data_IF_907546727575
#
_entry.id   IF_907546727575
#
_cell.length_a   1.000
_cell.length_b   1.000
_cell.length_c   1.000
_cell.angle_alpha   90.00
_cell.angle_beta   90.00
_cell.angle_gamma   90.00
#
_symmetry.space_group_name_H-M   'P 1'
#
loop_
_entity.id
_entity.type
_entity.pdbx_description
1 polymer ?
#
# COMPACT_ATOMS: atom_id res chain seq x y z
N UNK A 1 -2.47 3.47 2.23
CA UNK A 1 -1.60 2.56 1.69
C UNK A 1 -1.22 2.67 0.65
N UNK A 2 -1.50 2.72 -0.72
CA UNK A 2 -0.97 3.11 -1.46
C UNK A 2 0.27 4.18 -1.83
N UNK A 3 -0.74 5.29 -1.83
CA UNK A 3 -0.66 6.82 -1.14
C UNK A 3 -1.05 7.58 -2.58
N UNK A 4 -1.74 8.71 -2.67
CA UNK A 4 -2.03 9.81 -3.57
C UNK A 4 -3.58 8.75 -3.91
N UNK A 5 -3.99 9.66 -5.12
CA UNK A 5 -5.18 9.03 -5.82
C UNK A 5 -5.19 8.87 -7.23
N UNK A 6 -5.97 8.01 -7.82
CA UNK A 6 -6.56 7.87 -9.17
C UNK A 6 -5.78 8.66 -10.36
N UNK A 7 -6.08 9.89 -9.78
CA UNK A 7 -6.13 11.47 -10.95
C UNK A 7 -4.91 11.79 -10.71
N UNK A 8 -3.63 10.89 -9.76
CA UNK A 8 -2.55 11.87 -9.91
C UNK A 8 -1.59 11.64 -11.29
N UNK A 9 -1.04 12.83 -11.62
CA UNK A 9 -0.11 12.65 -12.72
C UNK A 9 1.45 14.04 -12.27
N UNK A 10 2.68 13.29 -13.07
CA UNK A 10 3.13 13.91 -12.66
C UNK A 10 4.11 14.39 -11.44
N UNK A 11 4.56 15.01 -11.04
CA UNK A 11 5.32 15.12 -10.10
C UNK A 11 4.20 14.57 -8.64
N UNK A 12 2.83 14.50 -8.88
CA UNK A 12 2.22 13.98 -7.64
C UNK A 12 2.20 12.83 -7.51
N UNK A 13 2.90 11.80 -8.38
CA UNK A 13 3.06 10.54 -8.31
C UNK A 13 3.76 10.09 -7.74
N UNK A 14 5.06 11.10 -7.65
CA UNK A 14 6.00 11.21 -6.38
C UNK A 14 5.82 11.51 -5.65
N UNK A 15 5.20 12.55 -4.60
CA UNK A 15 5.12 13.28 -3.83
C UNK A 15 4.13 12.56 -2.89
N UNK A 16 2.89 12.05 -3.43
CA UNK A 16 2.08 11.73 -2.59
C UNK A 16 2.56 10.54 -1.91
N UNK A 17 3.24 9.89 -1.18
CA UNK A 17 4.10 8.72 -0.50
C UNK A 17 2.44 7.86 0.37
N UNK A 18 2.34 6.96 0.61
CA UNK A 18 1.43 5.87 0.93
C UNK A 18 2.28 5.29 1.94
N UNK A 19 1.59 4.84 3.63
CA UNK A 19 1.93 3.55 4.38
C UNK A 19 2.90 2.77 3.81
N UNK A 20 2.50 2.30 2.85
CA UNK A 20 3.52 0.82 2.27
C UNK A 20 4.51 1.25 1.24
N UNK A 21 4.77 2.70 1.14
CA UNK A 21 6.17 3.40 0.32
C UNK A 21 6.68 4.02 1.61
N UNK A 22 6.70 4.32 2.56
CA UNK A 22 7.66 4.98 3.84
C UNK A 22 6.66 6.43 4.11
N UNK A 23 6.06 6.79 3.60
CA UNK A 23 4.83 8.24 3.85
C UNK A 23 5.64 8.86 5.33
N UNK A 24 6.52 10.12 5.67
CA UNK A 24 6.77 10.18 6.94
C UNK A 24 7.99 9.41 7.40
N UNK A 25 8.21 8.57 6.91
CA UNK A 25 9.46 7.62 7.60
C UNK A 25 10.47 7.18 7.03
N UNK A 26 10.50 7.53 5.83
CA UNK A 26 11.31 7.31 4.62
C UNK A 26 10.58 8.45 3.66
N UNK A 27 10.92 9.59 3.62
CA UNK A 27 10.52 10.69 2.57
C UNK A 27 11.79 10.55 1.63
N UNK A 28 11.04 10.54 0.24
CA UNK A 28 11.44 10.99 -1.13
C UNK A 28 11.80 12.47 -0.97
N UNK A 29 12.83 12.95 -2.39
CA UNK A 29 12.89 14.35 -2.43
C UNK A 29 12.12 15.16 -2.80
N UNK A 30 11.03 14.80 -3.14
CA UNK A 30 9.86 15.97 -3.10
C UNK A 30 8.11 15.46 -2.16
N UNK A 31 9.09 14.72 -1.13
CA UNK A 31 7.90 14.12 -0.17
C UNK A 31 6.95 15.67 0.07
N UNK A 32 5.82 15.84 0.27
CA UNK A 32 5.11 16.91 0.51
C UNK A 32 4.35 16.88 1.58
N UNK A 33 3.69 15.33 2.55
CA UNK A 33 2.98 15.18 3.44
C UNK A 33 3.35 15.26 4.57
N UNK A 34 2.79 16.03 5.75
CA UNK A 34 3.13 16.35 7.09
C UNK A 34 2.80 15.42 8.10
N UNK A 35 3.41 15.47 9.07
CA UNK A 35 3.69 14.58 10.31
C UNK A 35 1.97 13.98 10.47
N UNK A 36 0.90 14.74 10.21
CA UNK A 36 -0.24 15.10 10.59
C UNK A 36 -1.07 14.19 9.29
N UNK A 37 -1.13 14.44 8.25
CA UNK A 37 -1.38 13.53 7.15
C UNK A 37 -0.82 12.23 7.14
N UNK A 38 0.18 11.84 7.31
CA UNK A 38 0.99 10.59 7.74
C UNK A 38 -0.01 9.50 8.37
N UNK A 39 -0.35 10.30 9.80
CA UNK A 39 -0.90 9.62 10.80
C UNK A 39 -2.50 9.34 10.45
N UNK A 40 -2.81 10.14 9.94
CA UNK A 40 -4.09 10.00 9.17
C UNK A 40 -4.30 9.08 8.21
N UNK A 41 -3.33 8.71 7.43
CA UNK A 41 -3.08 7.48 6.59
C UNK A 41 -3.02 6.35 7.37
N UNK A 42 -2.50 6.26 8.37
CA UNK A 42 -2.49 5.16 9.29
C UNK A 42 -3.57 5.22 10.12
N UNK A 43 -4.49 5.76 10.36
CA UNK A 43 -5.97 5.61 11.00
C UNK A 43 -6.62 5.31 9.97
N UNK A 44 -6.76 5.36 8.75
CA UNK A 44 -7.41 4.60 7.56
C UNK A 44 -7.25 3.55 7.56
N UNK A 45 -5.68 3.09 7.02
CA UNK A 45 -5.09 1.52 7.11
C UNK A 45 -6.02 0.89 8.02
N UNK A 46 -5.63 1.41 9.48
CA UNK A 46 -6.30 0.87 10.74
C UNK A 46 -7.73 0.27 10.88
N UNK A 47 -8.31 1.45 10.13
CA UNK A 47 -10.21 1.34 9.94
C UNK A 47 -10.10 -0.14 8.71
N UNK A 48 -9.28 0.06 7.83
CA UNK A 48 -9.64 -0.67 6.75
C UNK A 48 -9.10 -1.99 7.11
N UNK A 49 -8.29 -2.69 7.67
CA UNK A 49 -7.92 -3.38 8.59
C UNK A 49 -8.88 -3.92 9.37
N UNK A 50 -9.60 -3.27 10.13
CA UNK A 50 -10.63 -3.55 11.09
C UNK A 50 -12.18 -3.57 9.87
N UNK A 51 -11.76 -3.98 9.11
CA UNK A 51 -13.13 -4.15 7.96
C UNK A 51 -13.72 -3.06 7.44
N UNK A 52 -13.27 -1.79 7.62
CA UNK A 52 -13.60 -0.42 7.32
C UNK A 52 -15.14 -0.11 7.40
N UNK A 53 -15.42 -0.62 9.22
CA UNK A 53 -16.91 -0.54 9.64
C UNK A 53 -17.37 0.70 10.04
N UNK A 54 -18.71 1.52 9.62
CA UNK A 54 -19.10 2.97 10.12
C UNK A 54 -18.97 2.62 11.73
N UNK A 55 -19.30 1.79 12.59
CA UNK A 55 -19.19 1.66 13.85
C UNK A 55 -18.02 1.40 14.74
N UNK A 56 -17.31 0.75 13.90
CA UNK A 56 -15.93 0.31 14.63
C UNK A 56 -14.87 1.56 15.40
N UNK A 57 -15.12 1.77 17.04
CA UNK A 57 -14.40 2.69 17.65
C UNK A 57 -12.83 2.29 17.88
N UNK A 58 -12.03 3.13 17.49
CA UNK A 58 -11.00 3.11 17.69
C UNK A 58 -10.05 4.60 18.11
N UNK A 59 -8.91 5.01 18.34
CA UNK A 59 -8.46 6.21 18.99
C UNK A 59 -7.57 6.51 17.45
N UNK A 60 -7.94 7.80 17.27
CA UNK A 60 -6.98 8.44 16.03
C UNK A 60 -6.01 9.12 16.07
N UNK A 61 -5.42 9.83 15.65
CA UNK A 61 -3.95 10.15 15.37
C UNK A 61 -3.92 11.35 16.52
N UNK A 62 -4.96 11.85 16.91
CA UNK A 62 -4.94 12.97 18.11
C UNK A 62 -4.47 12.69 19.27
N UNK A 63 -5.27 11.35 19.69
CA UNK A 63 -5.82 10.56 20.42
C UNK A 63 -7.40 10.50 21.16
N UNK A 64 -8.25 10.72 20.13
CA UNK A 64 -9.28 10.90 20.23
C UNK A 64 -10.32 10.22 20.14
N UNK A 65 -11.15 9.58 20.62
CA UNK A 65 -12.15 8.39 20.44
C UNK A 65 -13.01 8.50 19.32
N UNK A 66 -12.35 7.92 18.50
CA UNK A 66 -13.59 8.13 17.38
C UNK A 66 -14.18 6.82 16.54
N UNK A 67 -15.38 7.05 16.19
CA UNK A 67 -16.08 5.65 15.48
C UNK A 67 -15.29 5.76 13.75
N UNK A 68 -15.54 5.03 12.77
CA UNK A 68 -14.96 4.70 11.87
C UNK A 68 -15.31 5.93 10.89
N UNK A 69 -16.97 6.03 10.82
CA UNK A 69 -17.32 6.98 10.29
C UNK A 69 -17.25 8.03 10.43
N UNK A 70 -16.72 8.81 11.61
CA UNK A 70 -16.02 9.75 11.78
C UNK A 70 -14.71 10.07 11.27
N UNK A 71 -13.68 9.02 10.84
CA UNK A 71 -12.42 9.60 10.31
C UNK A 71 -13.00 9.86 8.77
N UNK A 72 -11.91 10.89 8.24
CA UNK A 72 -12.37 11.81 7.07
C UNK A 72 -11.93 10.73 6.00
N UNK A 73 -12.27 10.55 4.35
CA UNK A 73 -11.61 9.75 3.63
C UNK A 73 -12.18 10.99 2.42
N UNK A 74 -11.16 12.04 2.35
CA UNK A 74 -11.55 12.96 1.33
C UNK A 74 -12.78 13.60 1.20
N UNK A 75 -13.34 13.97 2.29
CA UNK A 75 -14.86 14.81 2.47
C UNK A 75 -15.65 13.89 2.72
N UNK A 76 -15.57 12.31 3.10
CA UNK A 76 -16.43 11.49 3.09
C UNK A 76 -16.56 10.26 3.97
N UNK A 77 -17.55 9.97 4.86
CA UNK A 77 -17.05 9.41 5.92
C UNK A 77 -15.96 7.67 5.16
N UNK A 78 -14.98 7.71 6.07
CA UNK A 78 -13.98 6.45 5.86
C UNK A 78 -14.91 5.16 6.07
N UNK A 79 -15.28 5.14 7.09
CA UNK A 79 -15.98 3.65 7.48
C UNK A 79 -17.59 3.75 7.06
N UNK A 80 -17.74 2.96 6.60
CA UNK A 80 -19.25 3.49 5.78
C UNK A 80 -20.21 1.73 5.83
N UNK A 81 -19.48 0.26 6.53
CA UNK A 81 -19.61 -0.87 6.35
C UNK A 81 -20.28 -1.61 7.70
N UNK A 82 -21.32 -1.98 7.50
CA UNK A 82 -21.62 -2.85 8.73
C UNK A 82 -21.19 -4.10 8.99
N UNK A 83 -20.70 -4.78 7.96
CA UNK A 83 -19.76 -6.29 8.36
C UNK A 83 -18.87 -5.79 7.30
N UNK A 84 -17.77 -6.98 7.84
CA UNK A 84 -16.68 -6.35 6.80
C UNK A 84 -16.12 -7.44 5.52
N UNK A 85 -17.86 -8.32 5.45
CA UNK A 85 -18.03 -8.93 4.30
C UNK A 85 -18.27 -7.80 3.09
N UNK A 86 -19.06 -6.94 3.69
CA UNK A 86 -19.56 -5.85 2.68
C UNK A 86 -18.46 -5.06 1.76
N UNK A 87 -16.73 -5.47 2.78
CA UNK A 87 -15.58 -3.85 2.08
C UNK A 87 -14.53 -5.72 1.97
N UNK A 88 -14.44 -4.87 0.48
CA UNK A 88 -13.40 -5.57 -0.80
C UNK A 88 -11.78 -4.85 -0.21
N UNK A 89 -11.10 -5.41 0.55
CA UNK A 89 -10.12 -4.63 0.68
C UNK A 89 -8.79 -4.73 -0.41
N UNK A 90 -8.12 -3.28 -1.08
CA UNK A 90 -7.38 -4.06 -2.03
C UNK A 90 -6.01 -2.87 -2.07
N UNK A 91 -4.57 -3.05 -2.77
CA UNK A 91 -3.87 -2.08 -2.73
C UNK A 91 -3.35 -2.72 -4.61
N UNK A 92 -4.45 -3.41 -5.30
CA UNK A 92 -3.63 -3.08 -6.71
C UNK A 92 -4.33 -4.03 -7.41
N UNK A 93 -5.03 -3.40 -8.26
CA UNK A 93 -6.13 -3.98 -9.17
C UNK A 93 -6.02 -3.87 -10.81
N UNK A 94 -6.48 -4.43 -11.52
CA UNK A 94 -6.48 -4.41 -13.41
C UNK A 94 -6.39 -2.58 -13.35
N UNK A 95 -6.83 -1.94 -13.49
CA UNK A 95 -7.13 -0.46 -13.56
C UNK A 95 -6.17 0.08 -12.77
N UNK A 96 -5.73 1.38 -12.98
CA UNK A 96 -4.09 2.07 -12.18
C UNK A 96 -3.19 1.20 -12.74
N UNK A 97 -1.95 2.19 -12.17
CA UNK A 97 -0.87 1.79 -11.97
C UNK A 97 -0.52 0.57 -11.03
N UNK A 98 0.53 -0.75 -11.49
CA UNK A 98 0.49 -2.24 -10.28
C UNK A 98 0.92 -1.40 -9.18
N UNK A 99 1.00 -2.12 -8.09
CA UNK A 99 1.85 -2.00 -6.72
C UNK A 99 2.99 -1.59 -6.94
N UNK A 100 3.69 -2.79 -7.44
CA UNK A 100 5.13 -2.28 -8.01
C UNK A 100 5.56 -0.84 -8.70
N UNK A 101 4.59 -0.06 -9.83
CA UNK A 101 4.70 0.26 -10.41
C UNK A 101 4.64 2.14 -9.70
N UNK A 102 3.66 1.68 -8.45
CA UNK A 102 3.38 2.75 -7.45
C UNK A 102 4.77 2.92 -6.48
N UNK A 103 5.09 1.76 -6.26
CA UNK A 103 6.28 1.79 -5.23
C UNK A 103 7.47 2.57 -6.10
N UNK A 104 7.83 1.98 -7.08
CA UNK A 104 8.68 2.91 -7.87
C UNK A 104 8.73 4.47 -8.11
N UNK A 105 7.03 5.04 -8.34
CA UNK A 105 7.22 6.28 -7.82
C UNK A 105 7.90 7.11 -7.05
N UNK A 106 6.97 6.07 -5.83
CA UNK A 106 6.90 6.92 -4.68
C UNK A 106 7.93 6.35 -3.53
N UNK A 107 8.57 5.82 -3.70
CA UNK A 107 10.21 5.18 -2.32
C UNK A 107 10.81 6.11 -3.01
N UNK A 108 11.51 6.47 -1.68
CA UNK A 108 13.01 7.38 -1.38
C UNK A 108 14.09 6.48 -2.32
N UNK A 109 14.80 7.51 -2.88
CA UNK A 109 16.29 6.70 -3.59
C UNK A 109 17.28 6.01 -2.72
N UNK A 110 16.94 6.41 -1.42
CA UNK A 110 17.80 5.70 -0.58
C UNK A 110 17.54 4.07 -0.20
N UNK A 111 15.62 3.63 -0.91
CA UNK A 111 15.17 2.35 -0.73
C UNK A 111 15.44 1.83 -1.43
N UNK A 112 16.76 0.89 -1.20
CA UNK A 112 17.27 -0.29 -1.54
C UNK A 112 16.45 -1.15 -2.52
N UNK A 113 16.73 -2.19 -3.89
CA UNK A 113 15.90 -2.78 -4.05
C UNK A 113 14.84 -3.81 -3.30
N UNK A 114 15.65 -4.90 -2.12
CA UNK A 114 15.35 -5.11 -1.14
C UNK A 114 14.29 -4.62 -0.35
N UNK A 115 13.72 -3.59 -0.08
CA UNK A 115 13.42 -2.56 0.41
C UNK A 115 12.11 -2.57 0.19
N UNK A 116 12.34 -2.16 -1.17
CA UNK A 116 11.00 -2.10 -2.09
C UNK A 116 10.63 -3.51 -2.47
N UNK A 117 10.71 -4.65 -2.25
CA UNK A 117 10.29 -5.96 -2.31
C UNK A 117 9.50 -5.92 -0.85
N UNK A 118 10.23 -5.61 0.28
CA UNK A 118 9.65 -5.73 1.57
C UNK A 118 8.56 -4.49 1.14
N UNK A 119 8.60 -3.39 0.80
CA UNK A 119 7.59 -2.83 0.61
C UNK A 119 6.09 -2.84 -0.09
N UNK A 120 6.42 -3.72 -0.76
CA UNK A 120 5.29 -4.77 -1.54
C UNK A 120 4.33 -5.45 -0.63
N UNK A 121 5.12 -6.45 -0.13
CA UNK A 121 4.76 -7.32 1.23
C UNK A 121 3.88 -6.79 2.15
N UNK A 122 4.58 -5.45 2.95
CA UNK A 122 4.12 -4.68 3.55
C UNK A 122 2.78 -3.94 3.53
N UNK A 123 2.59 -4.05 2.32
CA UNK A 123 1.56 -3.27 1.29
C UNK A 123 0.59 -4.27 1.50
N UNK A 124 0.64 -5.40 1.10
CA UNK A 124 -0.32 -6.51 0.92
C UNK A 124 -0.18 -7.17 2.08
N UNK A 125 0.13 -6.68 2.78
CA UNK A 125 -0.20 -7.52 4.37
C UNK A 125 -1.19 -6.81 5.18
N UNK A 126 -1.46 -5.50 5.04
CA UNK A 126 -2.97 -4.97 5.22
C UNK A 126 -3.89 -5.49 4.87
N UNK A 127 -3.65 -5.61 2.97
CA UNK A 127 -5.53 -6.63 3.20
C UNK A 127 -5.54 -7.89 3.75
N UNK A 128 -4.17 -8.90 3.54
CA UNK A 128 -4.21 -10.08 3.70
C UNK A 128 -4.47 -10.27 5.31
N UNK A 129 -3.96 -9.49 6.29
CA UNK A 129 -4.60 -9.92 7.63
C UNK A 129 -5.36 -8.77 8.08
N UNK A 130 -6.64 -7.98 7.17
CA UNK A 130 -7.51 -7.03 7.89
C UNK A 130 -8.82 -8.23 7.45
N UNK A 131 -9.49 -7.99 8.20
CA UNK A 131 -10.80 -8.13 8.49
C UNK A 131 -11.78 -8.65 7.07
N UNK A 132 -11.63 -7.50 6.25
CA UNK A 132 -12.20 -7.57 4.94
C UNK A 132 -12.31 -8.72 4.13
N UNK A 133 -13.19 -8.50 3.36
CA UNK A 133 -12.53 -9.86 1.98
C UNK A 133 -10.90 -8.87 1.23
N UNK A 134 -10.09 -9.54 0.75
CA UNK A 134 -8.74 -9.73 0.41
C UNK A 134 -9.24 -9.97 -1.24
N UNK A 135 -8.81 -8.92 -1.70
CA UNK A 135 -8.54 -8.60 -3.16
C UNK A 135 -7.12 -8.24 -3.61
N UNK A 136 -6.98 -8.92 -4.41
CA UNK A 136 -5.09 -8.63 -5.55
C UNK A 136 -5.19 -8.73 -7.13
N UNK A 137 -4.39 -8.14 -7.49
CA UNK A 137 -4.11 -8.10 -9.15
C UNK A 137 -3.09 -9.42 -8.84
N UNK A 138 -3.75 -10.03 -10.52
CA UNK A 138 -2.22 -10.74 -10.68
C UNK A 138 -1.24 -10.62 -10.88
N UNK A 139 -0.34 -11.02 -10.35
CA UNK A 139 1.25 -10.89 -10.56
C UNK A 139 1.72 -9.95 -9.20
N UNK A 140 0.69 -9.78 -8.46
CA UNK A 140 1.53 -8.76 -7.18
C UNK A 140 2.59 -9.75 -6.34
N UNK A 141 2.48 -10.87 -6.36
CA UNK A 141 3.10 -12.21 -5.95
C UNK A 141 4.49 -12.31 -6.76
N UNK A 142 4.58 -11.73 -8.23
CA UNK A 142 5.65 -11.73 -9.04
C UNK A 142 6.37 -10.28 -8.81
N UNK A 143 6.01 -9.23 -8.40
CA UNK A 143 6.31 -7.90 -8.24
C UNK A 143 5.97 -6.87 -9.75
N UNK A 144 4.72 -8.00 -9.86
CA UNK A 144 4.35 -7.01 -11.68
C UNK A 144 4.48 -5.79 -12.06
N UNK A 145 4.90 -5.43 -13.02
CA UNK A 145 4.99 -4.00 -13.50
C UNK A 145 4.73 -4.48 -14.92
N UNK A 146 3.43 -2.95 -15.30
CA UNK A 146 3.33 -2.53 -16.53
C UNK A 146 4.17 -1.66 -17.25
N UNK A 147 5.63 -1.20 -16.82
CA UNK A 147 6.26 -0.45 -17.37
C UNK A 147 5.56 1.05 -17.31
N UNK A 148 5.18 1.07 -15.69
CA UNK A 148 4.34 2.69 -15.48
C UNK A 148 2.88 2.62 -16.18
N UNK A 149 2.80 1.97 -17.00
CA UNK A 149 1.24 2.14 -17.40
C UNK A 149 -0.22 2.22 -17.12
N UNK A 150 -0.60 3.30 -16.59
CA UNK A 150 -1.97 3.46 -15.94
C UNK A 150 -2.94 3.35 -16.15
N UNK A 151 -3.28 2.67 -17.47
CA UNK A 151 -4.58 1.99 -17.94
C UNK A 151 -4.10 1.13 -19.45
N UNK A 152 -3.87 -0.23 -19.22
CA UNK A 152 -3.25 -0.79 -19.76
C UNK A 152 -4.59 -1.37 -20.80
N UNK A 153 -5.93 -1.29 -20.55
CA UNK A 153 -6.92 -2.34 -21.22
C UNK A 153 -6.37 -2.64 -22.83
N UNK A 154 -5.91 -1.51 -23.63
CA UNK A 154 -5.37 -1.86 -25.41
C UNK A 154 -4.05 -2.07 -24.93
N UNK A 155 -3.36 -1.60 -24.03
CA UNK A 155 -1.36 -2.37 -24.49
C UNK A 155 -1.01 -3.02 -24.58
N UNK A 156 -2.09 -4.15 -24.80
CA UNK A 156 -1.49 -5.04 -25.68
C UNK A 156 -0.40 -6.48 -24.52
N UNK A 157 -0.06 -7.31 -25.01
CA UNK A 157 0.64 -8.46 -24.66
C UNK A 157 1.80 -7.80 -23.60
N UNK A 158 2.61 -6.77 -24.17
CA UNK A 158 3.57 -6.59 -23.98
C UNK A 158 3.84 -5.79 -22.57
N UNK A 159 2.45 -4.85 -22.70
CA UNK A 159 2.64 -4.03 -21.35
C UNK A 159 2.18 -4.81 -20.42
N UNK A 160 1.29 -5.82 -20.65
CA UNK A 160 0.61 -6.75 -19.52
C UNK A 160 1.06 -8.05 -19.10
N UNK A 161 2.13 -8.60 -19.59
CA UNK A 161 2.79 -9.51 -19.72
C UNK A 161 2.94 -9.91 -17.83
N UNK A 162 3.15 -11.13 -17.77
CA UNK A 162 3.67 -11.94 -16.24
C UNK A 162 4.34 -13.06 -16.79
N UNK A 163 5.38 -13.28 -16.40
CA UNK A 163 6.41 -13.60 -16.07
C UNK A 163 6.22 -14.97 -15.60
N UNK A 164 5.71 -16.62 -15.78
CA UNK A 164 5.50 -17.12 -14.52
C UNK A 164 7.27 -17.95 -14.87
N UNK A 165 8.00 -17.70 -15.73
CA UNK A 165 9.53 -18.54 -15.83
C UNK A 165 10.30 -17.75 -14.99
N UNK A 166 9.89 -16.53 -14.37
CA UNK A 166 10.46 -15.40 -13.01
C UNK A 166 11.96 -15.18 -13.43
N UNK A 167 11.45 -14.83 -14.90
CA UNK A 167 13.39 -13.81 -15.34
C UNK A 167 13.44 -12.19 -14.97
N UNK A 168 11.62 -12.14 -15.10
CA UNK A 168 11.56 -10.40 -14.42
C UNK A 168 10.17 -9.93 -14.41
N UNK A 169 9.71 -9.04 -13.83
CA UNK A 169 8.46 -8.40 -13.43
C UNK A 169 7.89 -7.77 -14.86
N UNK A 170 8.22 -7.53 -16.05
CA UNK A 170 7.41 -6.49 -16.83
C UNK A 170 8.11 -5.29 -16.82
N UNK A 171 9.10 -4.76 -15.78
CA UNK A 171 9.34 -3.11 -15.34
C UNK A 171 10.53 -2.68 -16.50
N UNK A 172 10.31 -1.52 -16.66
CA UNK A 172 11.51 -0.83 -17.93
C UNK A 172 11.27 -1.35 -19.17
N UNK A 173 10.14 -1.88 -19.83
CA UNK A 173 10.42 -2.57 -21.17
C UNK A 173 9.42 -1.47 -21.99
N UNK A 174 10.09 -0.48 -21.67
CA UNK A 174 9.43 0.69 -22.51
C UNK A 174 8.94 1.75 -21.84
N UNK A 175 8.73 2.99 -22.46
CA UNK A 175 7.53 4.55 -21.47
C UNK A 175 6.80 3.50 -22.23
N UNK A 176 5.21 3.99 -20.96
CA UNK A 176 4.06 3.62 -21.36
C UNK A 176 3.33 4.50 -22.39
N UNK A 177 2.21 4.67 -22.94
CA UNK A 177 1.33 4.57 -24.40
C UNK A 177 1.04 6.58 -24.21
N UNK A 178 2.12 7.48 -24.84
CA UNK A 178 2.02 8.75 -24.51
C UNK A 178 0.56 9.23 -23.99
N UNK A 179 -0.32 9.18 -25.29
CA UNK A 179 -2.06 9.19 -25.02
C UNK A 179 -2.37 9.93 -23.78
N UNK A 180 -1.63 8.61 -22.59
CA UNK A 180 -2.59 8.72 -21.65
C UNK A 180 -1.06 8.81 -20.14
N UNK A 181 -0.40 8.48 -20.32
CA UNK A 181 1.69 8.40 -19.35
C UNK A 181 2.02 9.38 -19.96
N UNK A 182 1.85 10.16 -20.83
CA UNK A 182 2.88 11.39 -21.55
C UNK A 182 3.48 12.39 -20.72
N UNK A 183 2.19 12.94 -19.66
CA UNK A 183 2.21 14.41 -18.67
C UNK A 183 3.25 13.75 -17.56
N UNK A 184 3.69 12.03 -17.61
CA UNK A 184 4.25 11.31 -16.41
C UNK A 184 5.31 11.03 -16.88
N UNK A 185 5.99 11.13 -18.23
CA UNK A 185 7.82 10.57 -18.80
C UNK A 185 8.86 11.43 -18.05
N UNK A 186 8.29 12.74 -17.64
CA UNK A 186 9.80 13.24 -16.77
C UNK A 186 9.74 13.17 -15.28
N UNK A 187 8.70 12.20 -15.10
CA UNK A 187 8.65 11.67 -13.60
C UNK A 187 9.32 10.13 -13.85
N UNK A 188 8.89 9.50 -15.09
CA UNK A 188 9.23 8.27 -14.79
C UNK A 188 10.57 8.44 -15.36
N UNK A 189 11.26 9.05 -15.95
CA UNK A 189 12.45 9.33 -16.42
C UNK A 189 13.55 9.16 -15.06
N UNK A 190 13.10 10.16 -14.42
CA UNK A 190 13.83 10.23 -12.69
C UNK A 190 13.65 9.20 -11.82
N UNK A 191 12.58 8.58 -12.00
CA UNK A 191 12.49 7.26 -11.19
C UNK A 191 13.15 5.74 -11.14
N UNK A 192 13.01 5.76 -13.07
CA UNK A 192 12.77 4.44 -13.33
C UNK A 192 13.62 3.50 -13.46
N UNK A 193 15.42 4.20 -13.63
CA UNK A 193 16.36 3.64 -13.09
C UNK A 193 17.04 3.55 -11.63
N UNK A 194 16.22 4.03 -10.27
CA UNK A 194 16.94 4.62 -9.09
C UNK A 194 17.44 2.75 -8.55
N UNK A 195 17.17 1.75 -8.51
CA UNK A 195 17.10 0.52 -8.34
C UNK A 195 17.12 -0.78 -9.65
N UNK A 196 17.84 -1.67 -9.60
CA UNK A 196 17.95 -2.88 -10.82
C UNK A 196 16.49 -3.12 -11.12
N UNK A 197 16.49 -3.46 -12.04
CA UNK A 197 15.05 -4.51 -12.07
C UNK A 197 14.76 -6.02 -11.71
N UNK A 198 13.90 -5.95 -11.06
CA UNK A 198 13.67 -7.52 -10.33
C UNK A 198 13.73 -8.98 -11.45
N UNK A 199 14.54 -9.28 -10.72
CA UNK A 199 14.88 -10.75 -11.21
C UNK A 199 14.59 -12.51 -10.43
N UNK A 200 14.73 -13.57 -10.46
CA UNK A 200 14.22 -14.29 -10.34
C UNK A 200 14.13 -14.46 -8.74
N UNK A 201 15.48 -14.05 -8.10
CA UNK A 201 15.77 -13.89 -6.83
C UNK A 201 14.76 -12.88 -6.11
N UNK A 202 14.38 -11.55 -6.58
CA UNK A 202 13.10 -10.86 -5.90
C UNK A 202 11.81 -11.80 -6.38
N UNK A 203 11.43 -12.24 -7.41
CA UNK A 203 10.33 -12.57 -7.40
C UNK A 203 10.08 -13.41 -6.88
N UNK A 204 11.17 -14.95 -6.54
CA UNK A 204 11.17 -15.89 -5.71
C UNK A 204 10.45 -15.45 -3.63
N UNK A 205 11.63 -14.49 -3.61
CA UNK A 205 11.52 -13.42 -2.41
C UNK A 205 9.85 -13.67 -2.63
N UNK A 206 9.15 -12.34 -3.05
CA UNK A 206 7.94 -11.95 -2.87
C UNK A 206 6.83 -12.75 -3.27
N UNK A 207 7.41 -14.18 -3.75
CA UNK A 207 5.93 -15.20 -3.90
C UNK A 207 6.45 -15.80 -2.21
N UNK A 208 7.20 -15.91 -1.98
CA UNK A 208 7.35 -16.49 -0.11
C UNK A 208 6.68 -15.64 0.65
N UNK A 209 7.27 -14.54 0.50
CA UNK A 209 6.27 -13.67 1.23
C UNK A 209 4.55 -13.81 1.29
N UNK A 210 4.34 -13.94 -0.34
CA UNK A 210 3.01 -14.03 -0.41
C UNK A 210 1.98 -15.01 -0.05
N UNK A 211 3.26 -15.87 -0.08
CA UNK A 211 2.61 -17.19 0.49
C UNK A 211 1.93 -17.26 2.25
N UNK A 212 3.53 -16.52 2.71
CA UNK A 212 3.23 -16.51 4.03
C UNK A 212 2.13 -15.57 4.20
N UNK A 213 1.54 -14.58 3.89
CA UNK A 213 0.44 -13.99 4.60
C UNK A 213 -0.82 -14.28 4.07
N UNK A 214 -0.38 -15.14 3.05
CA UNK A 214 -2.13 -16.28 2.55
C UNK A 214 -2.24 -17.22 3.70
N UNK A 215 -0.74 -17.79 3.89
CA UNK A 215 -1.35 -18.98 5.16
C UNK A 215 -1.62 -18.24 6.50
N UNK A 216 -0.87 -16.91 6.95
CA UNK A 216 -1.37 -16.37 8.06
C UNK A 216 -2.99 -16.03 8.40
N UNK A 217 -3.23 -15.72 6.68
CA UNK A 217 -4.90 -15.16 6.74
C UNK A 217 -5.54 -16.64 7.16
N UNK A 218 -5.38 -17.97 6.54
CA UNK A 218 -6.47 -18.64 6.81
C UNK A 218 -6.06 -19.91 7.98
N UNK A 219 -4.64 -19.23 8.85
CA UNK A 219 -4.47 -20.10 9.68
C UNK A 219 -4.95 -20.40 11.39
N UNK A 220 -5.85 -18.99 11.45
CA UNK A 220 -6.65 -18.72 12.26
C UNK A 220 -8.45 -18.22 11.70
N UNK A 221 -9.09 -18.78 12.41
CA UNK A 221 -10.79 -17.76 11.94
C UNK A 221 -10.66 -16.91 12.51
N UNK A 222 -9.37 -16.21 13.60
CA UNK A 222 -9.84 -14.61 14.14
C UNK A 222 -9.39 -13.32 13.20
N UNK A 223 -8.44 -13.76 11.64
CA UNK A 223 -8.62 -13.20 10.93
C UNK A 223 -10.05 -12.76 9.50
N UNK A 224 -10.75 -13.49 10.12
CA UNK A 224 -12.12 -13.87 9.10
C UNK A 224 -13.42 -13.62 9.89
N UNK A 225 -13.66 -12.86 10.98
CA UNK A 225 -14.36 -12.87 12.04
C UNK A 225 -15.85 -13.02 11.20
N UNK A 226 -15.94 -12.20 9.69
CA UNK A 226 -17.20 -12.05 9.28
C UNK A 226 -18.42 -10.71 9.82
N UNK A 227 -18.47 -11.13 10.83
CA UNK A 227 -19.43 -10.03 11.63
C UNK A 227 -19.00 -8.55 12.33
N UNK A 228 -19.36 -7.97 12.30
CA UNK A 228 -19.47 -6.75 12.35
C UNK A 228 -19.35 -6.32 14.03
N UNK A 229 -20.23 -6.97 14.54
CA UNK A 229 -20.45 -6.99 16.35
C UNK A 229 -19.02 -8.14 16.87
N UNK A 230 -18.74 -9.21 15.92
CA UNK A 230 -17.50 -9.93 16.22
C UNK A 230 -15.87 -9.01 16.45
N UNK A 231 -16.23 -8.19 15.17
CA UNK A 231 -14.84 -7.55 14.88
C UNK A 231 -14.83 -6.36 16.54
N UNK A 232 -16.01 -5.78 16.21
CA UNK A 232 -15.78 -4.41 17.56
C UNK A 232 -15.95 -5.44 18.99
N UNK A 233 -15.72 -6.68 18.97
CA UNK A 233 -15.52 -7.48 20.34
C UNK A 233 -13.93 -7.49 20.76
N UNK A 234 -13.33 -7.95 19.38
CA UNK A 234 -12.04 -8.71 19.30
C UNK A 234 -11.02 -7.73 18.84
N UNK A 235 -11.37 -6.91 18.13
CA UNK A 235 -10.23 -6.72 17.47
C UNK A 235 -9.87 -4.91 17.97
N UNK A 236 -8.78 -4.51 17.64
CA UNK A 236 -8.52 -3.51 19.03
C UNK A 236 -6.85 -3.38 18.39
N UNK A 237 -6.29 -2.00 18.17
CA UNK A 237 -4.83 -1.40 17.96
C UNK A 237 -4.09 -1.10 19.18
N UNK A 238 -3.07 -1.28 19.09
CA UNK A 238 -1.82 -0.82 20.20
C UNK A 238 -0.64 0.00 19.06
N UNK A 239 -0.60 0.88 20.08
CA UNK A 239 0.24 1.94 19.92
C UNK A 239 -0.04 3.34 19.32
N UNK A 240 -0.44 3.92 20.21
CA UNK A 240 -1.09 5.03 19.85
C UNK A 240 -0.28 6.59 19.64
N UNK A 241 1.16 6.54 19.25
CA UNK A 241 2.10 7.17 19.59
C UNK A 241 3.62 7.04 18.30
N UNK A 242 3.54 7.82 17.85
CA UNK A 242 4.73 7.19 16.50
C UNK A 242 6.26 7.99 17.58
N UNK A 243 7.37 7.58 18.32
CA UNK A 243 8.21 7.84 18.58
C UNK A 243 9.08 7.94 17.67
N UNK A 244 9.52 9.59 17.40
CA UNK A 244 11.04 9.97 16.59
C UNK A 244 11.86 9.47 17.00
N UNK A 245 12.61 8.53 15.72
CA UNK A 245 14.14 8.48 16.07
C UNK A 245 14.73 9.49 16.51
N UNK A 246 14.96 9.94 17.55
CA UNK A 246 16.13 10.45 18.27
C UNK A 246 16.29 11.23 19.69
N UNK A 247 15.31 10.44 20.44
CA UNK A 247 15.72 10.68 22.27
C UNK A 247 15.68 9.43 22.45
N UNK A 248 16.54 9.33 22.99
CA UNK A 248 17.67 8.54 24.29
C UNK A 248 16.71 8.60 25.14
N UNK A 249 16.16 7.07 25.68
CA UNK A 249 15.62 6.89 26.76
C UNK A 249 16.30 7.58 28.35
N UNK A 250 16.02 8.15 28.87
CA UNK A 250 15.91 8.93 30.12
C UNK A 250 15.68 7.68 30.93
N UNK A 251 16.34 6.74 32.04
CA UNK A 251 15.89 5.99 32.83
C UNK A 251 15.71 7.20 34.42
N UNK A 252 13.83 7.42 33.74
CA UNK A 252 13.84 7.53 35.69
C UNK A 252 13.79 6.25 36.48
N UNK A 253 14.64 6.41 37.59
CA UNK A 253 14.27 5.22 38.56
C UNK A 253 15.16 6.44 39.85
N UNK A 254 13.77 6.77 40.49
CA UNK A 254 13.63 7.58 41.86
C UNK A 254 12.83 7.62 42.26
#
# INVERSE_FOLDING_TARGET
MRGGGPFDSGDALRQNQGVGSGAGVLPNELASLSDDQVRHLADLTRLGMAGNLADFVMIDKDGAVKKGSEIDYNGAPGGYAADPTEVVNYVSKHDNQTLWDMISYKASQEADLATRVRMQAVSLATVMLGQGIAFDQQGSELLRSKSFTRDSYDSGDWFNRVDYSLQDNNYNVGMPRISDDGSNYDVITRVKEMVATPGEAELKQMTEFYQELTELRKSSPLFTLGDGSAVMKRVDFRKYRFRPAGRSAGYDRG
#
